data_IF_495616458684
#
_entry.id   IF_495616458684
#
_cell.length_a   1.000
_cell.length_b   1.000
_cell.length_c   1.000
_cell.angle_alpha   90.00
_cell.angle_beta   90.00
_cell.angle_gamma   90.00
#
_symmetry.space_group_name_H-M   'P 1'
#
loop_
_entity.id
_entity.type
_entity.pdbx_description
1 polymer ?
#
# COMPACT_ATOMS: atom_id res chain seq x y z
N UNK A 1 10.12 29.86 6.14
CA UNK A 1 9.26 29.17 6.32
C UNK A 1 8.49 29.63 7.85
N UNK A 2 7.69 30.20 7.69
CA UNK A 2 6.97 30.41 9.30
C UNK A 2 6.67 29.65 10.30
N UNK A 3 6.30 29.73 11.58
CA UNK A 3 5.46 28.48 12.24
C UNK A 3 4.67 27.83 11.47
N UNK A 4 4.13 29.52 11.33
CA UNK A 4 2.23 28.46 11.06
C UNK A 4 2.38 27.89 9.36
N UNK A 5 3.11 28.33 8.76
CA UNK A 5 3.49 27.53 7.67
C UNK A 5 3.69 25.99 7.55
N UNK A 6 4.73 25.74 8.91
CA UNK A 6 5.07 24.61 9.62
C UNK A 6 3.64 23.63 9.50
N UNK A 7 2.85 24.43 11.03
CA UNK A 7 1.78 23.84 11.13
C UNK A 7 0.79 23.39 10.23
N UNK A 8 0.36 24.40 9.39
CA UNK A 8 -0.32 24.11 8.02
C UNK A 8 0.10 22.85 7.33
N UNK A 9 0.86 23.04 7.03
CA UNK A 9 1.65 22.02 5.97
C UNK A 9 1.36 20.36 6.69
N UNK A 10 1.70 20.46 8.14
CA UNK A 10 1.74 19.16 8.99
C UNK A 10 0.74 18.36 8.93
N UNK A 11 -0.97 19.70 9.24
CA UNK A 11 -1.89 19.06 9.07
C UNK A 11 -2.77 17.93 8.03
N UNK A 12 -2.11 18.80 6.92
CA UNK A 12 -2.12 17.20 4.87
C UNK A 12 -1.38 16.56 5.02
N UNK A 13 -1.39 15.16 4.74
CA UNK A 13 -0.74 14.28 4.72
C UNK A 13 0.48 14.23 3.32
N UNK A 14 1.34 14.38 2.99
CA UNK A 14 1.98 14.48 1.84
C UNK A 14 1.78 14.05 0.85
N UNK A 15 1.01 12.42 1.15
CA UNK A 15 0.74 11.84 -0.37
C UNK A 15 -0.72 12.70 -0.33
N UNK A 16 -1.40 13.42 0.16
CA UNK A 16 -2.56 14.56 -0.24
C UNK A 16 -2.16 15.51 -1.09
N UNK A 17 -0.95 16.30 -0.41
CA UNK A 17 -0.68 17.21 -0.99
C UNK A 17 -0.06 16.94 -2.57
N UNK A 18 0.63 15.88 -2.58
CA UNK A 18 1.11 16.19 -3.70
C UNK A 18 0.39 15.95 -4.68
N UNK A 19 -0.64 14.64 -4.56
CA UNK A 19 -1.85 14.40 -5.56
C UNK A 19 -2.78 15.50 -5.57
N UNK A 20 -3.11 16.66 -4.98
CA UNK A 20 -3.47 17.83 -5.24
C UNK A 20 -2.81 19.27 -5.88
N UNK A 21 -1.53 18.73 -5.82
CA UNK A 21 -0.26 19.46 -6.44
C UNK A 21 -0.42 19.02 -7.69
N UNK A 22 -0.48 18.20 -8.08
CA UNK A 22 -0.31 17.39 -9.65
C UNK A 22 -1.93 17.35 -10.37
N UNK A 23 -2.97 17.54 -9.87
CA UNK A 23 -4.66 17.78 -9.75
C UNK A 23 -4.43 19.56 -10.20
N UNK A 24 -3.82 20.16 -9.62
CA UNK A 24 -3.99 21.66 -9.76
C UNK A 24 -2.97 21.73 -11.51
N UNK A 25 -1.85 21.54 -11.29
CA UNK A 25 -0.94 21.41 -12.64
C UNK A 25 -1.28 20.92 -13.75
N UNK A 26 -2.46 19.84 -13.50
CA UNK A 26 -2.50 19.26 -14.72
C UNK A 26 -3.96 19.89 -15.31
N UNK A 27 -4.55 20.46 -14.21
CA UNK A 27 -5.78 21.54 -14.63
C UNK A 27 -5.37 22.72 -15.32
N UNK A 28 -4.63 23.53 -14.55
CA UNK A 28 -3.49 24.64 -15.31
C UNK A 28 -3.02 24.71 -16.64
N UNK A 29 -2.14 23.95 -16.32
CA UNK A 29 -0.59 23.78 -17.29
C UNK A 29 -1.14 22.76 -18.56
N UNK A 30 -1.46 21.25 -18.56
CA UNK A 30 -1.77 20.26 -18.93
C UNK A 30 -3.16 20.19 -19.72
N UNK A 31 -4.09 20.51 -19.53
CA UNK A 31 -5.39 21.49 -19.48
C UNK A 31 -5.71 22.55 -20.58
N UNK A 32 -5.25 23.72 -19.73
CA UNK A 32 -5.51 25.04 -19.70
C UNK A 32 -6.29 25.91 -19.00
N UNK A 33 -6.83 25.02 -18.23
CA UNK A 33 -7.83 25.74 -17.02
C UNK A 33 -7.39 26.62 -16.59
N UNK A 34 -8.50 27.83 -16.17
CA UNK A 34 -7.84 28.83 -15.23
C UNK A 34 -8.26 28.96 -13.62
N UNK A 35 -7.70 29.49 -12.90
CA UNK A 35 -8.33 29.48 -10.97
C UNK A 35 -8.27 30.65 -10.92
N UNK A 36 -9.02 31.44 -10.25
CA UNK A 36 -10.49 30.08 -9.65
C UNK A 36 -11.05 29.71 -10.79
N UNK A 37 -11.83 28.74 -11.02
CA UNK A 37 -12.40 28.36 -12.21
C UNK A 37 -14.36 28.41 -11.92
N UNK A 38 -14.55 28.82 -13.18
CA UNK A 38 -16.38 28.58 -13.45
C UNK A 38 -16.62 27.32 -13.22
N UNK A 39 -18.30 27.06 -12.92
CA UNK A 39 -19.31 25.23 -12.76
C UNK A 39 -19.05 25.32 -13.93
N UNK A 40 -18.77 25.75 -15.02
CA UNK A 40 -19.01 25.43 -16.62
C UNK A 40 -17.76 24.62 -17.27
N UNK A 41 -16.51 25.47 -16.65
CA UNK A 41 -14.84 25.25 -16.66
C UNK A 41 -14.40 23.73 -16.15
N UNK A 42 -15.20 23.80 -15.20
CA UNK A 42 -14.91 22.54 -14.17
C UNK A 42 -15.82 20.86 -14.97
N UNK A 43 -17.05 21.32 -15.64
CA UNK A 43 -17.60 20.68 -16.15
C UNK A 43 -16.89 19.91 -17.29
N UNK A 44 -17.02 21.06 -18.45
CA UNK A 44 -15.64 20.20 -19.77
C UNK A 44 -14.65 20.10 -19.39
N UNK A 45 -13.60 20.38 -17.68
CA UNK A 45 -12.80 19.49 -17.79
C UNK A 45 -13.01 18.56 -17.24
N UNK A 46 -14.23 17.79 -16.71
CA UNK A 46 -14.51 16.81 -16.80
C UNK A 46 -14.99 15.28 -17.64
N UNK A 47 -15.86 16.22 -18.80
CA UNK A 47 -15.94 16.14 -20.29
C UNK A 47 -14.71 15.14 -20.77
N UNK A 48 -13.78 16.31 -20.98
CA UNK A 48 -12.82 16.08 -21.64
C UNK A 48 -11.70 14.94 -21.43
N UNK A 49 -11.93 14.14 -19.77
CA UNK A 49 -11.09 13.33 -19.24
C UNK A 49 -12.29 12.36 -19.17
N UNK A 50 -13.88 11.94 -19.31
CA UNK A 50 -14.40 11.21 -19.17
C UNK A 50 -14.12 10.01 -19.78
N UNK A 51 -14.45 8.81 -19.51
CA UNK A 51 -13.98 6.97 -20.40
C UNK A 51 -12.40 7.12 -20.25
N UNK A 52 -11.59 8.25 -20.49
CA UNK A 52 -9.82 8.16 -20.28
C UNK A 52 -9.61 8.06 -19.06
N UNK A 53 -10.20 8.78 -17.93
CA UNK A 53 -9.37 8.57 -16.36
C UNK A 53 -10.35 7.73 -15.91
N UNK A 54 -9.91 7.22 -14.62
CA UNK A 54 -10.69 6.65 -13.90
C UNK A 54 -11.70 7.80 -12.84
N UNK A 55 -12.96 7.10 -12.82
CA UNK A 55 -13.80 7.90 -12.00
C UNK A 55 -13.31 8.27 -10.41
N UNK A 56 -12.59 7.28 -9.96
CA UNK A 56 -11.93 7.87 -8.74
C UNK A 56 -10.52 8.75 -9.32
N UNK A 57 -9.96 8.65 -10.22
CA UNK A 57 -8.88 9.98 -10.49
C UNK A 57 -9.45 11.66 -10.61
N UNK A 58 -10.82 11.03 -11.04
CA UNK A 58 -11.80 12.54 -11.77
C UNK A 58 -12.07 13.06 -10.23
N UNK A 59 -13.07 12.19 -9.33
CA UNK A 59 -12.68 12.59 -7.99
C UNK A 59 -12.16 13.42 -7.42
N UNK A 60 -11.06 12.74 -7.34
CA UNK A 60 -9.31 13.07 -6.68
C UNK A 60 -8.84 14.78 -6.93
N UNK A 61 -9.29 14.54 -8.26
CA UNK A 61 -9.10 16.06 -9.10
C UNK A 61 -10.07 16.98 -8.46
N UNK A 62 -11.26 16.53 -8.82
CA UNK A 62 -12.58 17.89 -8.11
C UNK A 62 -12.08 17.75 -6.61
N UNK A 63 -11.62 17.16 -6.11
CA UNK A 63 -11.51 17.28 -4.38
C UNK A 63 -10.08 18.54 -4.46
N UNK A 64 -9.25 17.96 -4.99
CA UNK A 64 -8.29 18.90 -5.29
C UNK A 64 -8.55 20.77 -5.48
N UNK A 65 -9.85 20.60 -6.44
CA UNK A 65 -9.89 21.71 -7.35
C UNK A 65 -10.41 22.39 -6.06
N UNK A 66 -11.92 21.53 -5.31
CA UNK A 66 -12.44 22.67 -4.54
C UNK A 66 -11.46 22.70 -3.40
N UNK A 67 -10.41 22.06 -3.07
CA UNK A 67 -9.55 22.58 -1.80
C UNK A 67 -8.73 23.76 -1.95
N UNK A 68 -8.34 23.92 -3.31
CA UNK A 68 -7.84 25.28 -3.75
C UNK A 68 -8.76 26.34 -3.55
N UNK A 69 -9.65 26.55 -3.84
CA UNK A 69 -10.89 27.52 -4.03
C UNK A 69 -10.82 28.05 -2.65
N UNK A 70 -11.30 26.64 -1.44
CA UNK A 70 -11.67 27.15 -0.37
C UNK A 70 -10.15 27.68 0.42
N UNK A 71 -9.13 27.05 0.22
CA UNK A 71 -8.06 27.49 0.73
C UNK A 71 -7.33 28.94 0.26
N UNK A 72 -8.14 29.62 -1.32
CA UNK A 72 -7.67 31.07 -1.63
C UNK A 72 -9.61 31.86 -0.71
N UNK A 73 -10.55 31.66 -0.35
CA UNK A 73 -11.18 31.90 -0.21
C UNK A 73 -12.57 32.29 -1.12
N UNK A 74 -12.32 31.79 -1.94
CA UNK A 74 -13.40 31.25 -3.34
C UNK A 74 -14.44 30.60 -2.83
N UNK A 75 -15.78 30.52 -3.68
CA UNK A 75 -16.42 30.20 -3.72
C UNK A 75 -16.17 28.32 -4.49
N UNK A 76 -16.48 27.55 -3.88
CA UNK A 76 -16.63 26.13 -4.78
C UNK A 76 -17.41 25.67 -5.17
N UNK A 77 -17.05 26.24 -6.71
CA UNK A 77 -17.54 25.74 -8.31
C UNK A 77 -18.24 24.13 -8.64
N UNK A 78 -17.56 23.10 -7.72
CA UNK A 78 -17.53 21.70 -7.89
C UNK A 78 -18.65 20.92 -7.35
N UNK A 79 -19.28 22.34 -6.66
CA UNK A 79 -20.51 22.04 -5.38
C UNK A 79 -21.75 21.83 -6.34
N UNK A 80 -21.63 22.88 -7.96
CA UNK A 80 -22.54 23.28 -8.18
C UNK A 80 -23.57 21.99 -9.17
N UNK A 81 -24.82 22.03 -9.06
CA UNK A 81 -25.63 21.00 -9.30
C UNK A 81 -25.24 20.79 -10.87
N UNK A 82 -24.57 21.83 -11.79
CA UNK A 82 -24.14 20.76 -13.42
C UNK A 82 -22.68 20.54 -13.29
N UNK A 83 -22.22 20.47 -12.36
CA UNK A 83 -20.57 19.25 -11.80
C UNK A 83 -21.46 18.18 -11.74
N UNK A 84 -22.02 17.95 -10.59
CA UNK A 84 -22.78 16.99 -9.85
C UNK A 84 -23.42 16.12 -10.98
N UNK A 85 -24.06 16.60 -11.89
CA UNK A 85 -25.38 16.01 -12.62
C UNK A 85 -23.82 15.66 -14.06
N UNK A 86 -23.21 16.16 -14.36
CA UNK A 86 -22.10 15.75 -15.23
C UNK A 86 -21.26 14.35 -14.59
N UNK A 87 -21.07 14.64 -13.31
CA UNK A 87 -20.33 13.57 -12.67
C UNK A 87 -21.23 12.51 -12.74
N UNK A 88 -22.64 12.80 -12.64
CA UNK A 88 -23.28 11.52 -12.86
C UNK A 88 -23.80 10.15 -13.57
N UNK A 89 -23.99 11.67 -14.83
CA UNK A 89 -23.74 11.38 -16.39
C UNK A 89 -22.42 10.41 -16.65
N UNK A 90 -20.76 10.78 -16.29
CA UNK A 90 -19.98 10.19 -16.72
C UNK A 90 -20.04 8.54 -16.07
N UNK A 91 -20.38 8.44 -14.68
CA UNK A 91 -20.83 6.92 -14.24
C UNK A 91 -21.08 6.15 -14.93
N UNK A 92 -22.48 6.85 -15.32
CA UNK A 92 -23.98 5.95 -16.42
C UNK A 92 -22.84 5.59 -18.09
N UNK A 93 -22.22 6.68 -18.14
CA UNK A 93 -21.87 6.14 -19.81
C UNK A 93 -20.44 5.64 -19.55
N UNK A 94 -19.87 5.41 -18.25
CA UNK A 94 -18.67 4.69 -18.01
C UNK A 94 -18.22 4.09 -17.02
N UNK A 95 -19.09 3.01 -17.15
CA UNK A 95 -19.09 2.28 -16.28
C UNK A 95 -17.86 1.37 -16.04
N UNK A 96 -16.97 1.41 -15.01
CA UNK A 96 -15.60 0.79 -14.55
C UNK A 96 -15.68 -0.33 -13.43
N UNK A 97 -15.71 -1.62 -14.33
CA UNK A 97 -15.05 -2.46 -13.24
C UNK A 97 -14.54 -1.92 -11.93
N UNK A 98 -14.15 -1.97 -11.01
CA UNK A 98 -13.22 -1.50 -9.99
C UNK A 98 -11.86 -2.74 -9.89
N UNK A 99 -10.77 -2.34 -10.72
CA UNK A 99 -10.01 -3.36 -10.56
C UNK A 99 -9.15 -3.38 -9.62
N UNK A 100 -9.34 -4.66 -8.73
CA UNK A 100 -8.75 -4.83 -7.52
C UNK A 100 -7.34 -5.21 -7.56
N UNK A 101 -6.14 -5.02 -6.43
CA UNK A 101 -4.94 -5.72 -6.78
C UNK A 101 -5.46 -7.12 -6.45
N UNK A 102 -4.60 -8.05 -7.02
CA UNK A 102 -4.45 -9.44 -7.02
C UNK A 102 -3.59 -10.12 -5.65
N UNK A 103 -5.09 -11.05 -5.15
CA UNK A 103 -4.02 -11.02 -3.48
C UNK A 103 -2.92 -12.18 -3.75
N UNK A 104 -2.07 -12.25 -3.44
CA UNK A 104 -0.61 -12.21 -3.28
C UNK A 104 -0.72 -14.01 -2.11
N UNK A 105 -1.08 -15.32 -3.05
CA UNK A 105 -1.45 -16.38 -1.96
C UNK A 105 -0.54 -16.90 -1.16
N UNK A 106 -0.63 -17.95 -0.44
CA UNK A 106 -0.11 -18.34 0.64
C UNK A 106 1.45 -18.89 -0.12
N UNK A 107 0.76 -19.77 -1.14
CA UNK A 107 2.06 -20.55 -1.95
C UNK A 107 2.56 -19.68 -2.56
N UNK A 108 2.20 -18.57 -3.06
CA UNK A 108 3.41 -17.91 -4.05
C UNK A 108 4.23 -16.98 -2.90
N UNK A 109 3.82 -16.89 -1.83
CA UNK A 109 4.94 -16.14 -0.73
C UNK A 109 5.73 -17.10 -0.17
N UNK A 110 4.86 -18.40 -0.08
CA UNK A 110 6.22 -19.70 0.08
C UNK A 110 7.50 -19.53 -0.86
N UNK A 111 6.53 -20.12 -2.06
CA UNK A 111 7.55 -19.73 -2.75
C UNK A 111 8.98 -18.74 -3.11
N UNK A 112 8.17 -17.40 -3.46
CA UNK A 112 8.97 -16.43 -3.09
C UNK A 112 10.25 -16.16 -1.67
N UNK A 113 9.53 -16.45 -0.42
CA UNK A 113 10.59 -16.40 0.60
C UNK A 113 11.50 -17.58 0.39
N UNK A 114 11.38 -18.92 -0.06
CA UNK A 114 12.36 -20.09 -0.31
C UNK A 114 13.18 -19.32 -2.00
N UNK A 115 12.73 -18.57 -2.63
CA UNK A 115 13.81 -18.03 -3.18
C UNK A 115 14.74 -17.35 -2.73
N UNK A 116 14.07 -16.04 -1.75
CA UNK A 116 15.30 -15.34 -1.70
C UNK A 116 15.85 -16.06 -0.19
N UNK A 117 15.83 -17.02 0.42
CA UNK A 117 16.56 -17.80 1.58
C UNK A 117 17.69 -18.57 0.54
N UNK A 118 17.25 -18.74 -0.72
CA UNK A 118 18.41 -19.80 -1.23
C UNK A 118 19.41 -18.54 -2.15
N UNK A 119 18.85 -17.07 -2.59
CA UNK A 119 20.04 -16.02 -2.90
C UNK A 119 20.59 -15.61 -1.47
N UNK A 120 20.17 -15.37 -0.45
CA UNK A 120 20.58 -15.60 1.01
C UNK A 120 21.92 -16.45 0.82
N UNK A 121 21.48 -17.51 1.31
CA UNK A 121 22.72 -18.54 1.41
C UNK A 121 23.65 -18.51 0.28
N UNK A 122 23.10 -18.63 -1.01
CA UNK A 122 24.29 -18.50 -2.12
C UNK A 122 25.28 -17.36 -1.90
N UNK A 123 24.61 -16.01 -0.98
CA UNK A 123 25.48 -15.10 -1.40
C UNK A 123 26.20 -15.01 -0.04
N UNK A 124 25.65 -15.84 1.12
CA UNK A 124 26.68 -15.92 1.80
C UNK A 124 27.76 -16.69 1.41
N UNK A 125 27.59 -17.70 0.91
CA UNK A 125 28.81 -18.60 0.61
C UNK A 125 29.62 -17.89 -0.69
N UNK A 126 29.44 -17.24 -1.34
CA UNK A 126 30.01 -16.05 -2.39
C UNK A 126 30.61 -14.94 -1.52
N UNK A 127 30.31 -14.89 -0.42
CA UNK A 127 30.34 -13.39 0.56
C UNK A 127 30.00 -12.11 -0.15
N UNK A 128 29.45 -12.11 -1.14
CA UNK A 128 28.05 -11.11 -2.05
C UNK A 128 27.57 -10.76 -0.99
N UNK A 129 28.28 -9.30 -0.34
CA UNK A 129 27.08 -8.48 0.58
C UNK A 129 26.14 -7.97 0.12
N UNK A 130 26.10 -7.31 -1.18
CA UNK A 130 24.97 -6.43 -1.07
C UNK A 130 24.05 -7.42 -2.23
N UNK A 131 24.34 -8.63 -2.18
CA UNK A 131 23.09 -9.43 -2.54
C UNK A 131 22.24 -10.23 -1.26
N UNK A 132 23.09 -10.23 -0.30
CA UNK A 132 22.64 -10.93 0.79
C UNK A 132 21.62 -9.55 1.77
N UNK A 133 21.65 -8.39 1.42
CA UNK A 133 21.41 -7.15 2.19
C UNK A 133 20.14 -7.11 1.40
N UNK A 134 19.98 -6.97 0.06
CA UNK A 134 18.86 -6.90 -0.62
C UNK A 134 17.80 -7.83 -0.31
N UNK A 135 18.42 -9.32 -0.33
CA UNK A 135 17.03 -10.16 -0.26
C UNK A 135 16.73 -10.35 1.31
N UNK A 136 17.53 -10.03 2.40
CA UNK A 136 17.24 -10.00 3.76
C UNK A 136 16.08 -9.32 4.23
N UNK A 137 16.50 -7.94 3.29
CA UNK A 137 15.31 -6.66 3.17
C UNK A 137 14.13 -7.20 2.96
N UNK A 138 14.18 -7.86 1.55
CA UNK A 138 13.27 -7.49 0.68
C UNK A 138 12.45 -8.90 0.91
N UNK A 139 13.12 -10.47 1.89
CA UNK A 139 11.86 -11.36 2.64
C UNK A 139 11.43 -10.34 4.03
N UNK A 140 11.87 -9.71 4.22
CA UNK A 140 11.53 -8.96 5.78
C UNK A 140 10.56 -7.99 5.33
N UNK A 141 10.73 -6.88 4.65
CA UNK A 141 9.32 -6.71 4.42
C UNK A 141 8.04 -7.09 3.97
N UNK A 142 8.42 -7.83 2.88
CA UNK A 142 7.60 -9.03 2.48
C UNK A 142 6.26 -9.92 2.84
N UNK A 143 7.32 -10.58 4.29
CA UNK A 143 6.79 -11.11 5.47
C UNK A 143 5.45 -9.99 6.42
N UNK A 144 6.44 -8.67 6.88
CA UNK A 144 6.08 -8.25 7.64
C UNK A 144 4.68 -7.52 6.72
N UNK A 145 4.91 -7.21 5.71
CA UNK A 145 3.68 -6.65 4.67
C UNK A 145 2.45 -8.08 4.21
N UNK A 146 3.03 -9.01 4.24
CA UNK A 146 1.64 -9.95 4.35
C UNK A 146 1.17 -9.75 5.11
N UNK A 147 1.87 -10.48 6.46
CA UNK A 147 1.44 -10.82 7.95
C UNK A 147 0.72 -9.87 8.78
N UNK A 148 1.26 -8.93 9.22
CA UNK A 148 0.42 -7.32 9.08
C UNK A 148 -0.52 -6.43 8.53
N UNK A 149 -0.60 -7.35 7.43
CA UNK A 149 -1.02 -6.38 6.38
C UNK A 149 -1.48 -4.94 6.36
N UNK A 150 0.36 -4.27 6.36
CA UNK A 150 0.62 -3.11 6.26
C UNK A 150 0.40 -2.54 5.06
N UNK A 151 0.36 -1.42 4.48
CA UNK A 151 0.16 -0.84 3.20
C UNK A 151 1.50 -0.34 2.92
N UNK A 152 1.94 -0.14 1.69
CA UNK A 152 3.42 0.40 1.47
C UNK A 152 4.01 1.92 2.08
N UNK A 153 2.55 2.59 2.23
CA UNK A 153 3.16 3.62 3.19
C UNK A 153 3.62 3.41 5.13
N UNK A 154 2.56 2.25 5.30
CA UNK A 154 2.78 1.83 6.28
C UNK A 154 4.25 1.02 6.89
N UNK A 155 4.79 0.59 6.04
CA UNK A 155 5.84 -0.39 5.70
C UNK A 155 7.07 0.63 5.59
N UNK A 156 6.90 1.44 4.51
CA UNK A 156 8.10 2.50 4.61
C UNK A 156 8.21 3.37 5.86
N UNK A 157 7.60 3.70 6.86
CA UNK A 157 7.22 4.39 7.99
C UNK A 157 7.90 3.90 9.13
N UNK A 158 7.90 2.47 8.54
CA UNK A 158 8.04 1.60 10.16
C UNK A 158 9.87 2.27 10.66
N UNK A 159 9.90 2.47 12.09
CA UNK A 159 11.07 3.28 12.64
C UNK A 159 11.77 2.20 13.47
N UNK A 160 12.83 1.63 13.94
CA UNK A 160 13.93 1.22 14.61
C UNK A 160 13.18 1.01 15.96
N UNK A 161 13.39 2.25 16.38
CA UNK A 161 12.66 2.86 17.97
C UNK A 161 11.56 2.32 18.03
N UNK A 162 10.22 2.24 17.16
CA UNK A 162 9.22 1.76 17.57
C UNK A 162 8.57 0.37 17.20
N UNK A 163 10.14 -0.37 17.50
CA UNK A 163 9.24 -1.82 17.32
C UNK A 163 10.38 -2.40 18.40
N UNK A 164 9.58 -3.38 19.20
CA UNK A 164 10.39 -4.15 19.79
C UNK A 164 9.64 -5.45 19.33
N UNK A 165 10.75 -6.83 19.01
CA UNK A 165 10.96 -8.08 18.86
C UNK A 165 11.31 -9.33 19.10
N UNK A 166 10.95 -9.91 19.65
CA UNK A 166 10.95 -10.80 20.56
C UNK A 166 10.83 -12.64 19.71
N UNK A 167 12.11 -13.50 19.25
CA UNK A 167 11.62 -14.36 18.16
C UNK A 167 10.79 -15.46 18.80
N UNK A 168 10.78 -15.28 20.23
CA UNK A 168 9.66 -16.42 20.60
C UNK A 168 8.16 -16.08 20.84
N UNK A 169 8.18 -14.75 20.78
CA UNK A 169 6.60 -14.27 21.16
C UNK A 169 5.89 -13.52 20.19
N UNK A 170 6.79 -12.40 19.39
CA UNK A 170 6.11 -11.45 18.64
C UNK A 170 6.95 -10.38 18.19
N UNK A 171 6.37 -9.86 17.13
CA UNK A 171 6.62 -8.02 17.00
C UNK A 171 5.93 -7.04 17.50
N UNK A 172 6.00 -6.14 18.13
CA UNK A 172 5.23 -5.03 18.43
C UNK A 172 5.34 -3.59 17.42
N UNK A 173 5.07 -3.01 16.92
CA UNK A 173 5.25 -1.96 16.48
C UNK A 173 4.30 -0.68 15.86
N UNK A 174 4.89 0.21 16.20
CA UNK A 174 4.14 1.49 16.73
C UNK A 174 4.47 2.65 15.84
N UNK A 175 3.23 2.96 14.94
CA UNK A 175 3.51 3.70 13.73
C UNK A 175 2.31 5.28 14.63
N UNK A 176 3.19 6.46 14.29
CA UNK A 176 2.24 7.67 14.67
C UNK A 176 1.88 8.05 14.10
N UNK A 177 1.60 7.96 12.68
CA UNK A 177 0.32 8.19 12.26
C UNK A 177 -0.48 6.75 11.04
N UNK A 178 -1.52 6.99 10.94
CA UNK A 178 -2.35 6.16 10.43
C UNK A 178 -3.15 6.23 9.57
N UNK A 179 -4.02 5.37 8.54
CA UNK A 179 -4.21 6.08 8.00
C UNK A 179 -6.19 5.94 8.36
N UNK A 180 -7.03 6.98 8.59
CA UNK A 180 -7.98 6.98 9.88
C UNK A 180 -7.48 7.70 10.73
N UNK A 181 -6.89 7.57 11.14
CA UNK A 181 -5.95 8.39 12.56
C UNK A 181 -6.41 9.99 12.04
N UNK A 182 -7.35 10.29 12.98
CA UNK A 182 -7.69 12.28 12.77
C UNK A 182 -7.07 12.91 14.21
N UNK A 183 -7.14 12.16 14.94
CA UNK A 183 -6.04 12.80 16.22
C UNK A 183 -4.52 12.79 16.59
N UNK A 184 -4.24 11.55 16.00
CA UNK A 184 -2.74 11.59 15.41
C UNK A 184 -2.25 11.01 16.69
N UNK A 185 -2.78 9.89 17.52
CA UNK A 185 -2.80 9.39 18.50
C UNK A 185 -1.43 8.07 18.11
N UNK A 186 -1.24 7.56 16.95
CA UNK A 186 -0.91 7.00 16.46
C UNK A 186 -1.08 5.24 16.69
N UNK A 187 -0.68 4.19 16.31
CA UNK A 187 -1.61 2.93 16.26
C UNK A 187 -0.59 1.48 16.69
N UNK A 188 -0.71 0.97 17.53
CA UNK A 188 0.17 -0.11 17.71
C UNK A 188 -0.32 -1.45 17.18
N UNK A 189 0.47 -2.08 16.79
CA UNK A 189 0.70 -3.00 16.16
C UNK A 189 1.32 -4.19 16.75
N UNK A 190 0.89 -5.43 16.54
CA UNK A 190 0.84 -6.91 16.80
C UNK A 190 1.10 -7.78 15.66
N UNK A 191 1.61 -8.19 15.46
CA UNK A 191 2.54 -9.94 14.77
C UNK A 191 2.93 -10.97 15.16
N UNK A 192 2.16 -12.48 15.55
CA UNK A 192 3.61 -13.38 16.48
C UNK A 192 4.67 -13.92 15.56
N UNK A 193 5.33 -14.33 16.22
CA UNK A 193 6.22 -15.14 15.95
C UNK A 193 5.25 -16.42 15.21
N UNK A 194 5.75 -17.02 14.30
CA UNK A 194 5.75 -18.12 13.70
C UNK A 194 6.40 -18.63 13.13
N UNK A 195 6.37 -20.65 13.31
CA UNK A 195 7.31 -21.63 12.71
C UNK A 195 7.68 -21.38 11.05
N UNK A 196 6.82 -21.02 10.41
CA UNK A 196 6.99 -20.64 8.95
C UNK A 196 6.70 -19.23 8.09
N UNK A 197 7.54 -18.83 7.34
CA UNK A 197 7.78 -17.42 7.11
C UNK A 197 7.38 -16.14 7.89
N UNK A 198 8.30 -16.51 9.07
CA UNK A 198 7.82 -16.15 10.37
C UNK A 198 8.48 -14.58 10.15
N UNK A 199 7.63 -13.49 10.29
CA UNK A 199 7.71 -12.22 10.20
C UNK A 199 8.63 -11.48 11.29
N UNK A 200 9.00 -12.41 12.61
CA UNK A 200 9.46 -11.65 13.33
C UNK A 200 11.03 -12.12 13.10
N UNK A 201 11.28 -13.45 12.90
CA UNK A 201 12.60 -13.75 12.41
C UNK A 201 13.20 -12.92 11.03
N UNK A 202 12.45 -12.67 9.75
CA UNK A 202 13.22 -12.08 9.09
C UNK A 202 13.52 -10.68 8.83
N UNK A 203 12.79 -9.89 10.13
CA UNK A 203 12.77 -8.48 10.79
C UNK A 203 14.29 -8.40 11.59
N UNK A 204 14.07 -9.95 12.68
CA UNK A 204 15.62 -9.62 12.88
C UNK A 204 17.17 -9.79 12.68
N UNK A 205 16.91 -10.82 11.24
CA UNK A 205 17.94 -11.15 10.52
C UNK A 205 18.01 -10.02 9.75
N UNK A 206 16.59 -8.97 9.09
CA UNK A 206 17.65 -8.50 8.34
C UNK A 206 18.12 -6.83 9.07
N UNK A 207 17.98 -6.49 10.46
CA UNK A 207 18.33 -5.79 11.40
C UNK A 207 19.73 -5.97 11.71
N UNK A 208 20.26 -6.93 12.05
CA UNK A 208 21.39 -7.66 12.45
C UNK A 208 22.19 -7.52 11.16
N UNK A 209 21.64 -8.51 10.20
CA UNK A 209 22.74 -8.12 8.96
C UNK A 209 23.01 -6.82 8.10
N UNK A 210 21.55 -6.23 8.14
CA UNK A 210 22.26 -4.32 8.03
C UNK A 210 22.97 -3.74 8.92
N UNK A 211 23.48 -4.65 10.29
CA UNK A 211 24.02 -3.84 11.05
C UNK A 211 23.06 -2.19 11.74
N UNK A 212 21.79 -2.15 11.98
CA UNK A 212 20.46 -1.44 11.67
C UNK A 212 20.34 -0.55 12.97
N UNK A 213 20.43 0.37 13.63
CA UNK A 213 20.62 0.44 15.20
C UNK A 213 19.32 1.58 15.56
N UNK A 214 19.28 2.31 14.68
CA UNK A 214 17.87 3.41 14.79
C UNK A 214 17.44 3.76 13.31
N UNK A 215 16.08 4.40 13.44
CA UNK A 215 16.06 5.56 12.19
C UNK A 215 14.89 4.07 11.30
N UNK A 216 14.88 4.64 9.84
CA UNK A 216 13.91 3.64 9.21
C UNK A 216 14.24 2.17 9.00
N UNK A 217 13.48 1.57 9.47
CA UNK A 217 13.65 -0.06 8.99
C UNK A 217 14.18 -0.45 7.70
N UNK A 218 13.16 -0.19 6.93
CA UNK A 218 13.79 -0.74 5.30
C UNK A 218 14.03 0.52 4.33
N UNK A 219 15.59 0.59 4.14
CA UNK A 219 16.10 1.28 3.13
C UNK A 219 16.31 0.83 1.76
N UNK A 220 16.82 1.47 1.11
CA UNK A 220 17.17 1.39 -0.39
C UNK A 220 18.56 0.76 -0.19
N UNK A 221 18.88 -0.24 -0.68
CA UNK A 221 20.20 -0.73 -1.00
C UNK A 221 21.17 -0.65 -2.39
N UNK A 222 21.61 -0.13 -2.20
CA UNK A 222 22.89 -0.21 -3.81
C UNK A 222 23.29 -0.90 -4.38
N UNK A 223 23.66 -1.06 -5.43
CA UNK A 223 24.74 -2.02 -6.16
C UNK A 223 26.34 -2.63 -5.07
N UNK A 224 26.72 -1.72 -4.34
CA UNK A 224 27.78 -1.85 -3.78
C UNK A 224 27.50 -2.43 -2.53
N UNK A 225 26.35 -2.17 -2.10
CA UNK A 225 25.72 -2.67 -0.11
C UNK A 225 25.19 -1.53 0.62
N UNK A 226 25.17 -0.29 -0.07
CA UNK A 226 25.35 0.75 1.04
C UNK A 226 24.01 1.19 0.74
N UNK A 227 23.49 1.87 2.31
CA UNK A 227 22.29 1.51 2.83
C UNK A 227 22.14 3.16 2.62
N UNK A 228 20.92 3.77 2.23
CA UNK A 228 20.23 5.11 2.34
C UNK A 228 20.23 5.13 3.90
N UNK A 229 20.51 6.34 4.18
CA UNK A 229 19.73 7.09 5.00
C UNK A 229 18.58 7.14 5.26
N UNK A 230 17.52 7.57 4.19
CA UNK A 230 16.23 7.94 4.49
C UNK A 230 15.98 6.60 4.27
N UNK A 231 14.33 6.01 4.55
CA UNK A 231 13.69 4.87 4.35
C UNK A 231 13.33 4.82 2.96
N UNK A 232 13.20 3.46 2.28
CA UNK A 232 11.94 3.40 1.16
C UNK A 232 10.99 4.01 0.74
N UNK A 233 10.99 4.64 -0.35
CA UNK A 233 9.92 5.46 -0.66
C UNK A 233 8.64 4.52 -1.21
N UNK A 234 7.40 5.06 -0.77
CA UNK A 234 6.10 4.29 -0.84
C UNK A 234 5.90 3.40 -2.11
N UNK A 235 6.55 4.49 -3.36
CA UNK A 235 6.19 3.80 -4.80
C UNK A 235 7.50 2.91 -5.39
N UNK A 236 8.86 3.03 -4.22
CA UNK A 236 9.68 1.38 -4.72
C UNK A 236 8.74 0.43 -4.02
N UNK A 237 8.06 0.04 -3.33
CA UNK A 237 7.48 -1.06 -3.07
C UNK A 237 6.79 -1.99 -4.02
N UNK A 238 6.12 -1.22 -4.86
CA UNK A 238 5.56 -2.19 -6.36
C UNK A 238 6.74 -2.64 -6.85
N UNK A 239 7.66 -1.92 -7.52
CA UNK A 239 8.83 -2.34 -8.14
C UNK A 239 9.82 -3.36 -7.41
N UNK A 240 9.65 -3.01 -6.26
CA UNK A 240 10.60 -3.97 -5.44
C UNK A 240 9.94 -5.76 -5.37
N UNK A 241 8.19 -5.56 -5.02
CA UNK A 241 8.03 -6.89 -5.19
C UNK A 241 7.48 -7.54 -5.87
N UNK A 242 7.37 -6.74 -7.49
CA UNK A 242 7.01 -7.35 -8.66
C UNK A 242 9.23 -7.89 -9.08
N UNK A 243 9.64 -7.44 -8.92
CA UNK A 243 11.07 -8.17 -9.14
C UNK A 243 11.72 -9.11 -8.53
N UNK A 244 10.67 -9.31 -7.18
CA UNK A 244 11.15 -10.24 -5.71
C UNK A 244 10.32 -11.74 -6.73
N UNK A 245 9.13 -11.45 -6.76
CA UNK A 245 8.32 -12.40 -7.44
C UNK A 245 8.27 -12.84 -8.43
N UNK A 246 9.15 -12.33 -10.01
CA UNK A 246 10.09 -12.59 -10.81
C UNK A 246 11.54 -13.17 -11.12
N UNK A 247 12.16 -12.88 -9.91
CA UNK A 247 13.17 -13.81 -9.40
C UNK A 247 12.82 -15.20 -9.41
N UNK A 248 11.26 -15.14 -8.32
CA UNK A 248 11.16 -16.63 -7.94
C UNK A 248 10.39 -17.24 -9.05
N UNK A 249 10.04 -16.71 -10.66
CA UNK A 249 9.31 -17.29 -11.19
C UNK A 249 7.70 -17.41 -11.50
N UNK A 250 7.52 -16.18 -10.74
CA UNK A 250 5.92 -15.97 -10.73
C UNK A 250 5.46 -14.82 -11.49
N UNK A 251 4.42 -14.44 -12.49
CA UNK A 251 4.26 -13.24 -13.03
C UNK A 251 3.60 -12.27 -12.25
N UNK A 252 4.50 -11.26 -12.14
CA UNK A 252 4.47 -10.30 -11.05
C UNK A 252 3.37 -8.92 -11.70
N UNK A 253 2.73 -8.32 -12.97
CA UNK A 253 2.43 -7.72 -13.66
C UNK A 253 1.05 -7.44 -12.64
N UNK A 254 0.14 -8.38 -12.49
CA UNK A 254 -1.02 -7.62 -11.63
C UNK A 254 -1.25 -7.77 -10.41
N UNK A 255 0.10 -7.87 -9.40
CA UNK A 255 1.03 -7.11 -7.98
C UNK A 255 1.15 -5.87 -8.08
N UNK A 256 0.28 -5.79 -6.47
CA UNK A 256 0.69 -4.05 -6.29
C UNK A 256 0.80 -3.91 -4.91
N UNK A 257 0.90 -2.97 -4.14
CA UNK A 257 1.48 -2.56 -2.90
C UNK A 257 0.10 -3.41 -1.83
N UNK A 258 -0.96 -3.53 -2.39
CA UNK A 258 -2.06 -3.54 -1.88
C UNK A 258 -1.91 -5.13 -1.77
N UNK A 259 -1.06 -6.21 -2.64
CA UNK A 259 -1.52 -7.92 -2.59
C UNK A 259 -1.40 -8.01 -1.87
N UNK A 260 0.18 -7.65 -0.87
CA UNK A 260 0.33 -8.40 0.33
C UNK A 260 -0.85 -7.94 2.03
N UNK A 261 -1.39 -7.13 1.48
CA UNK A 261 -2.58 -7.04 2.53
C UNK A 261 -3.75 -7.21 2.17
N UNK A 262 -4.25 -7.93 0.69
CA UNK A 262 -5.29 -8.78 0.19
C UNK A 262 -4.88 -9.74 0.29
N UNK A 263 -3.75 -10.43 0.21
CA UNK A 263 -3.44 -11.60 0.34
C UNK A 263 -4.16 -12.67 1.79
N UNK A 264 -3.22 -11.34 2.93
CA UNK A 264 -3.40 -11.75 4.15
C UNK A 264 -4.69 -11.79 4.42
N UNK A 265 -5.86 -10.84 4.20
CA UNK A 265 -6.94 -10.55 4.76
C UNK A 265 -7.68 -11.92 3.64
N UNK A 266 -7.63 -12.97 2.59
CA UNK A 266 -7.86 -13.74 2.07
C UNK A 266 -7.52 -14.94 3.01
N UNK A 267 -6.14 -14.99 3.27
CA UNK A 267 -5.99 -15.94 3.68
C UNK A 267 -6.15 -16.23 5.61
N UNK A 268 -6.42 -15.25 6.07
CA UNK A 268 -7.09 -15.30 7.42
C UNK A 268 -8.60 -15.34 7.35
N UNK A 269 -9.25 -14.68 6.34
CA UNK A 269 -10.89 -15.35 6.14
C UNK A 269 -10.99 -16.93 5.73
N UNK A 270 -9.75 -17.44 4.62
CA UNK A 270 -9.99 -18.87 4.83
C UNK A 270 -9.66 -19.84 6.08
N UNK A 271 -8.93 -19.08 6.79
CA UNK A 271 -8.62 -19.84 7.77
C UNK A 271 -9.45 -19.88 9.00
N UNK A 272 -10.41 -18.96 8.70
CA UNK A 272 -11.75 -19.20 9.74
C UNK A 272 -11.74 -17.98 10.70
N UNK A 273 -11.15 -17.08 10.34
CA UNK A 273 -11.16 -15.76 11.05
C UNK A 273 -12.52 -14.99 10.89
N UNK A 274 -12.71 -14.36 12.11
CA UNK A 274 -13.95 -13.81 12.16
C UNK A 274 -13.97 -12.25 11.76
N UNK A 275 -14.88 -11.73 11.17
CA UNK A 275 -14.31 -10.56 10.60
C UNK A 275 -14.51 -9.75 11.80
N UNK A 276 -14.95 -9.34 13.11
CA UNK A 276 -14.53 -8.65 13.79
C UNK A 276 -12.90 -8.60 14.09
N UNK A 277 -12.56 -10.52 14.24
CA UNK A 277 -10.90 -9.96 14.59
C UNK A 277 -10.13 -9.75 13.60
N UNK A 278 -10.40 -10.06 12.27
CA UNK A 278 -10.01 -9.22 11.30
C UNK A 278 -9.67 -8.04 11.06
N UNK A 279 -10.86 -7.24 11.15
CA UNK A 279 -11.18 -5.68 11.62
C UNK A 279 -10.27 -5.13 12.55
N UNK A 280 -10.33 -5.54 13.54
CA UNK A 280 -9.53 -5.17 14.48
C UNK A 280 -7.61 -5.24 13.98
N UNK A 281 -7.54 -6.64 13.97
CA UNK A 281 -6.03 -7.42 13.66
C UNK A 281 -5.51 -5.91 12.72
N UNK A 282 -6.44 -5.89 11.41
CA UNK A 282 -6.31 -5.27 10.12
C UNK A 282 -6.19 -3.88 10.25
N UNK A 283 -6.76 -3.41 11.43
CA UNK A 283 -7.29 -2.00 11.73
C UNK A 283 -8.24 -1.32 10.39
N UNK A 284 -9.08 -1.98 10.13
CA UNK A 284 -10.33 -1.42 9.82
C UNK A 284 -11.33 -0.78 10.08
N UNK A 285 -11.50 0.39 10.43
CA UNK A 285 -12.63 1.13 10.88
C UNK A 285 -14.35 0.98 10.69
N UNK A 286 -14.18 0.76 9.30
CA UNK A 286 -15.19 0.78 8.37
C UNK A 286 -15.80 -1.20 7.89
N UNK A 287 -16.57 -1.49 8.21
CA UNK A 287 -17.11 -2.79 8.06
C UNK A 287 -17.68 -2.66 5.86
N UNK A 288 -17.97 -1.72 5.65
CA UNK A 288 -17.67 -1.71 4.11
C UNK A 288 -16.47 -1.85 3.68
N UNK A 289 -15.14 -1.02 4.09
CA UNK A 289 -14.19 -1.30 3.86
C UNK A 289 -13.58 -2.84 4.07
N UNK A 290 -13.97 -3.86 4.56
CA UNK A 290 -13.52 -5.12 5.12
C UNK A 290 -14.15 -6.12 3.96
N UNK A 291 -15.45 -5.90 3.77
CA UNK A 291 -16.26 -6.97 3.07
C UNK A 291 -15.71 -6.69 1.77
N UNK A 292 -14.93 -5.79 0.91
CA UNK A 292 -14.15 -5.71 0.10
C UNK A 292 -13.03 -7.00 -0.35
N UNK A 293 -12.77 -7.03 0.88
CA UNK A 293 -11.62 -8.11 0.80
C UNK A 293 -11.73 -9.91 1.57
N UNK A 294 -13.51 -9.33 1.98
CA UNK A 294 -13.92 -11.05 2.26
C UNK A 294 -15.14 -11.68 1.61
N UNK A 295 -15.36 -10.89 0.23
CA UNK A 295 -16.47 -11.11 -0.52
C UNK A 295 -15.98 -12.02 -1.37
N UNK A 296 -14.75 -12.08 -1.69
CA UNK A 296 -14.42 -12.68 -3.24
C UNK A 296 -14.15 -14.24 -3.29
N UNK A 297 -15.05 -15.00 -2.33
CA UNK A 297 -14.99 -16.35 -2.13
C UNK A 297 -16.55 -16.80 -1.53
N UNK A 298 -18.21 -16.30 -2.62
CA UNK A 298 -19.05 -16.94 -2.23
C UNK A 298 -19.05 -18.76 -1.84
N UNK A 299 -17.99 -19.43 -2.18
CA UNK A 299 -18.50 -21.13 -2.48
C UNK A 299 -17.44 -21.41 -1.19
N UNK A 300 -17.15 -20.49 0.36
CA UNK A 300 -16.59 -21.05 1.05
C UNK A 300 -17.30 -22.45 1.58
N UNK A 301 -16.39 -23.51 2.05
CA UNK A 301 -17.04 -24.47 1.83
C UNK A 301 -17.54 -25.52 0.79
N UNK A 302 -17.46 -25.18 -0.06
CA UNK A 302 -17.70 -26.22 -1.27
C UNK A 302 -15.75 -26.78 -1.77
N UNK A 303 -15.58 -28.08 -1.35
CA UNK A 303 -14.82 -28.86 -2.04
C UNK A 303 -14.29 -27.95 -3.34
N UNK A 304 -13.18 -27.94 -3.92
CA UNK A 304 -12.61 -27.72 -5.00
C UNK A 304 -12.41 -29.21 -5.83
N UNK A 305 -12.94 -29.55 -6.99
CA UNK A 305 -12.95 -30.50 -7.14
C UNK A 305 -11.54 -30.54 -7.41
N UNK A 306 -10.36 -31.31 -6.84
CA UNK A 306 -9.54 -31.29 -6.77
C UNK A 306 -9.17 -32.98 -8.34
N UNK A 307 -8.31 -32.31 -9.32
CA UNK A 307 -8.28 -33.06 -10.38
C UNK A 307 -7.66 -35.04 -9.60
N UNK A 308 -8.73 -35.26 -9.66
CA UNK A 308 -8.47 -36.90 -9.77
C UNK A 308 -8.05 -37.34 -10.81
N UNK A 309 -6.82 -37.85 -11.09
CA UNK A 309 -6.30 -38.59 -12.01
C UNK A 309 -7.06 -39.53 -12.60
N UNK A 310 -7.55 -38.96 -13.90
CA UNK A 310 -8.11 -40.06 -14.89
C UNK A 310 -6.59 -40.81 -14.94
N UNK A 311 -6.69 -41.81 -14.10
CA UNK A 311 -5.81 -43.57 -14.58
C UNK A 311 -7.25 -44.22 -15.24
N UNK A 312 -6.50 -44.63 -15.65
CA UNK A 312 -6.78 -45.65 -17.36
C UNK A 312 -7.93 -46.72 -17.03
#
# INVERSE_FOLDING_TARGET
MSDIDRYLQAATRDNTRRSYRAAIEHFESAWGGFLPATADSIARYLVAHAGVLSVNTLKLRLSALAQWHNSQGFADPTKSPVVRKVFKGIRALHPAQEKQAEPLQLRDLEQTVACLEQEMKGAREQQDRPVLLRACRDRALILLGFWRGFRSDELCRVQIEHVQAHASSGITLYLPRSKGDRENLGQTYQAPALLKLCPVQAYIEWITEAALVRGPVFRAVDRWGNLSEEGLHANSVIPLLRQVLERAGISAERYTSHSLRRGFATWAHQSGWDLKSLMSYVGWKDMKSAMRYVEASPFHGMARITDKPLSP
#
